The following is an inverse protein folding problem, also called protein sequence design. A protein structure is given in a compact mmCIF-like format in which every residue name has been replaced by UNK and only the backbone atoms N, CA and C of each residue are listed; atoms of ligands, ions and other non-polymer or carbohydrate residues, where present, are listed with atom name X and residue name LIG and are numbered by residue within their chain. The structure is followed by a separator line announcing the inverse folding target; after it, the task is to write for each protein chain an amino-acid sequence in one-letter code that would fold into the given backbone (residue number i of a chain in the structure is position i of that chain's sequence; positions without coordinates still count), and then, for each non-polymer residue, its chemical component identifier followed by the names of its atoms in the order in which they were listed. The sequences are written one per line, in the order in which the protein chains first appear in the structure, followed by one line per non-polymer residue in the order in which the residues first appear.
data_IF_670951254671
#
_entry.id   IF_670951254671
#
_cell.length_a   1.000
_cell.length_b   1.000
_cell.length_c   1.000
_cell.angle_alpha   90.00
_cell.angle_beta   90.00
_cell.angle_gamma   90.00
#
_symmetry.space_group_name_H-M   'P 1'
#
loop_
_entity.id
_entity.type
_entity.pdbx_description
1 polymer ?
#
# COMPACT_ATOMS: atom_id res chain seq x y z
N UNK A 1 63.60 14.29 -34.55
CA UNK A 1 62.84 13.69 -33.93
C UNK A 1 61.75 14.03 -33.51
N UNK A 2 60.63 13.94 -33.23
CA UNK A 2 59.36 14.60 -32.76
C UNK A 2 58.40 13.76 -32.15
N UNK A 3 58.93 14.24 -30.98
CA UNK A 3 57.90 13.09 -29.35
C UNK A 3 56.47 13.15 -29.74
N UNK A 4 55.80 12.44 -30.18
CA UNK A 4 54.49 12.46 -30.13
C UNK A 4 53.62 12.70 -28.56
N UNK A 5 53.15 13.91 -27.58
CA UNK A 5 52.46 13.45 -26.20
C UNK A 5 51.36 13.07 -26.67
N UNK A 6 51.04 11.61 -26.67
CA UNK A 6 49.73 11.01 -26.38
C UNK A 6 49.11 11.18 -25.07
N UNK A 7 47.98 12.37 -24.70
CA UNK A 7 47.27 12.49 -23.77
C UNK A 7 45.95 11.46 -23.81
N UNK A 8 46.20 10.85 -22.69
CA UNK A 8 45.41 9.67 -22.10
C UNK A 8 44.26 10.46 -21.03
N UNK A 9 42.90 10.91 -21.90
CA UNK A 9 42.08 11.39 -20.93
C UNK A 9 41.14 10.38 -20.06
N UNK A 10 41.83 10.38 -19.06
CA UNK A 10 40.45 9.42 -18.19
C UNK A 10 39.34 10.06 -17.80
N UNK A 11 38.30 9.50 -18.37
CA UNK A 11 37.09 9.78 -18.33
C UNK A 11 36.34 9.41 -17.04
N UNK A 12 36.13 9.70 -15.78
CA UNK A 12 36.13 9.54 -14.15
C UNK A 12 34.16 9.57 -15.03
N UNK A 13 33.46 8.37 -14.65
CA UNK A 13 32.04 8.08 -14.83
C UNK A 13 31.69 8.59 -13.13
N UNK A 14 31.48 9.47 -12.58
CA UNK A 14 31.36 9.72 -11.32
C UNK A 14 29.39 8.63 -11.45
N UNK A 15 29.66 7.34 -11.48
CA UNK A 15 28.60 6.93 -11.01
C UNK A 15 28.05 7.26 -9.26
N UNK A 16 27.29 8.43 -9.44
CA UNK A 16 26.57 8.78 -8.34
C UNK A 16 25.60 8.01 -7.77
N UNK A 17 25.96 6.93 -7.25
CA UNK A 17 24.78 6.25 -6.06
C UNK A 17 24.36 6.86 -5.17
N UNK A 18 23.17 7.08 -5.87
CA UNK A 18 21.85 7.70 -4.62
C UNK A 18 21.08 6.90 -3.96
N UNK A 19 21.79 7.12 -2.52
CA UNK A 19 21.37 6.51 -1.48
C UNK A 19 19.90 6.91 -1.45
N UNK A 20 19.03 5.24 -1.22
CA UNK A 20 17.45 5.59 -1.15
C UNK A 20 17.27 6.65 -0.12
N UNK A 21 16.48 7.49 -0.34
CA UNK A 21 16.20 8.50 1.12
C UNK A 21 15.60 7.59 2.04
N UNK A 22 15.86 7.66 3.37
CA UNK A 22 14.74 6.74 4.19
C UNK A 22 13.78 8.22 4.27
N UNK A 23 12.64 7.70 3.99
CA UNK A 23 11.42 8.59 4.46
C UNK A 23 10.61 8.28 6.39
N UNK A 24 10.61 9.34 6.01
CA UNK A 24 10.14 9.78 7.90
C UNK A 24 8.72 8.60 8.32
N UNK A 25 9.37 7.83 9.38
CA UNK A 25 8.87 7.14 10.10
C UNK A 25 7.59 7.73 10.85
N UNK A 26 6.36 7.88 10.95
CA UNK A 26 5.79 8.30 12.24
C UNK A 26 5.83 7.28 13.31
N UNK A 27 5.48 8.04 14.49
CA UNK A 27 6.04 7.60 16.04
C UNK A 27 5.18 5.80 16.00
N UNK A 28 5.91 5.18 16.08
CA UNK A 28 4.73 4.13 16.84
C UNK A 28 4.34 4.11 18.23
N UNK A 29 2.74 3.59 17.82
CA UNK A 29 1.54 4.17 19.11
C UNK A 29 2.32 3.48 20.69
N UNK A 30 1.70 3.85 21.61
CA UNK A 30 1.31 3.50 22.78
C UNK A 30 0.29 3.43 23.71
N UNK A 31 -0.05 2.64 24.70
CA UNK A 31 -1.23 3.28 25.34
C UNK A 31 -1.32 4.46 26.12
N UNK A 32 -1.69 4.96 25.97
CA UNK A 32 -2.82 6.42 26.01
C UNK A 32 -2.59 7.13 24.83
N UNK A 33 -2.30 6.66 23.58
CA UNK A 33 -2.26 7.36 22.41
C UNK A 33 -3.58 7.76 21.85
N UNK A 34 -3.92 9.03 21.31
CA UNK A 34 -4.85 8.59 20.63
C UNK A 34 -5.37 8.75 18.59
N UNK A 35 -6.06 7.59 18.62
CA UNK A 35 -6.27 7.91 17.26
C UNK A 35 -7.44 7.91 16.55
N UNK A 36 -8.14 8.20 15.20
CA UNK A 36 -9.14 8.46 14.33
C UNK A 36 -9.32 7.60 13.67
N UNK A 37 -10.85 7.19 13.85
CA UNK A 37 -11.22 6.57 12.75
C UNK A 37 -12.23 7.11 11.78
N UNK A 38 -11.82 6.89 10.66
CA UNK A 38 -12.24 8.02 10.04
C UNK A 38 -13.30 7.05 8.41
N UNK A 39 -14.28 7.25 7.31
CA UNK A 39 -14.79 7.19 6.61
C UNK A 39 -14.20 8.32 5.17
N UNK A 40 -12.66 8.13 4.55
CA UNK A 40 -12.50 8.82 3.53
C UNK A 40 -13.61 8.58 1.82
N UNK A 41 -13.84 7.74 1.69
CA UNK A 41 -14.57 7.14 0.69
C UNK A 41 -16.01 6.33 0.86
N UNK A 42 -15.86 5.64 0.90
CA UNK A 42 -17.20 4.50 0.17
C UNK A 42 -18.32 5.03 1.50
N UNK A 43 -19.49 4.85 1.91
CA UNK A 43 -20.79 5.19 2.58
C UNK A 43 -20.42 3.58 3.61
N UNK A 44 -20.73 3.94 5.12
CA UNK A 44 -20.70 3.44 5.86
C UNK A 44 -22.22 2.75 5.70
N UNK A 45 -22.84 1.56 5.60
CA UNK A 45 -24.23 1.47 5.75
C UNK A 45 -24.86 1.24 6.98
N UNK A 46 -25.86 1.47 7.54
CA UNK A 46 -26.36 1.29 8.67
C UNK A 46 -25.68 0.56 9.49
N UNK A 47 -26.16 -0.91 8.87
CA UNK A 47 -25.43 -2.32 9.37
C UNK A 47 -24.21 -2.15 9.88
N UNK A 48 -23.14 -1.45 9.55
CA UNK A 48 -22.00 -1.21 9.47
C UNK A 48 -21.59 -0.34 10.97
N UNK A 49 -22.49 0.33 11.40
CA UNK A 49 -22.14 1.10 12.42
C UNK A 49 -21.14 0.24 13.59
N UNK A 50 -22.17 -0.91 13.62
CA UNK A 50 -21.95 -1.96 15.13
C UNK A 50 -20.44 -2.77 14.68
N UNK A 51 -19.97 -2.88 13.39
CA UNK A 51 -18.38 -3.29 13.25
C UNK A 51 -17.49 -2.14 13.50
N UNK A 52 -17.97 -0.61 12.80
CA UNK A 52 -16.77 0.35 13.61
C UNK A 52 -16.98 0.63 14.59
N UNK A 53 -18.07 0.58 15.47
CA UNK A 53 -17.88 0.38 17.20
C UNK A 53 -17.02 -0.80 17.88
N UNK A 54 -17.10 -1.75 17.26
CA UNK A 54 -16.06 -3.32 17.11
C UNK A 54 -14.54 -2.77 17.30
N UNK A 55 -14.94 -2.26 15.79
CA UNK A 55 -12.95 -1.46 15.53
C UNK A 55 -12.45 -0.67 16.72
N UNK A 56 -13.34 0.16 17.29
CA UNK A 56 -13.63 1.57 18.24
C UNK A 56 -13.08 0.55 19.82
N UNK A 57 -13.61 -0.35 20.02
CA UNK A 57 -13.81 -0.74 21.08
C UNK A 57 -12.04 -2.25 21.11
N UNK A 58 -11.71 -2.90 19.85
CA UNK A 58 -10.17 -3.12 19.11
C UNK A 58 -9.51 -3.01 20.27
N UNK A 59 -9.28 -1.56 19.35
CA UNK A 59 -8.41 -0.68 19.76
C UNK A 59 -7.87 0.02 21.00
N UNK A 60 -8.86 0.33 21.99
CA UNK A 60 -9.33 0.64 23.27
C UNK A 60 -8.87 -0.72 24.06
N UNK A 61 -9.13 -1.67 23.89
CA UNK A 61 -8.64 -2.72 24.50
C UNK A 61 -6.60 -3.26 24.83
N UNK A 62 -6.39 -2.07 23.61
CA UNK A 62 -4.82 -2.31 23.19
C UNK A 62 -4.39 -0.98 23.79
N UNK A 63 -5.31 -0.12 24.97
CA UNK A 63 -5.15 1.12 25.62
C UNK A 63 -4.87 2.57 24.88
N UNK A 64 -5.46 2.50 23.34
CA UNK A 64 -5.66 3.68 22.75
C UNK A 64 -7.23 4.39 23.41
N UNK A 65 -7.09 5.29 22.72
CA UNK A 65 -8.23 6.08 22.86
C UNK A 65 -8.81 6.68 21.57
N UNK A 66 -10.03 6.63 21.11
CA UNK A 66 -10.56 6.52 19.69
C UNK A 66 -11.53 7.66 20.07
N UNK A 67 -11.15 8.25 18.72
CA UNK A 67 -12.30 9.17 18.00
C UNK A 67 -12.57 8.98 16.80
N UNK A 68 -14.07 8.93 16.95
CA UNK A 68 -14.82 8.80 15.25
C UNK A 68 -15.08 10.31 14.86
N UNK A 69 -14.48 10.02 13.24
CA UNK A 69 -15.11 11.39 12.36
C UNK A 69 -16.59 11.58 12.52
N UNK A 70 -16.26 13.06 12.57
CA UNK A 70 -18.07 13.94 12.60
C UNK A 70 -19.28 13.59 11.27
N UNK A 71 -18.98 13.45 10.22
CA UNK A 71 -19.30 12.93 9.33
C UNK A 71 -19.25 11.72 8.48
N UNK A 72 -19.04 10.76 9.66
CA UNK A 72 -18.16 9.09 8.91
C UNK A 72 -19.85 8.59 8.32
N UNK A 73 -20.72 8.54 9.27
CA UNK A 73 -21.90 8.06 9.09
C UNK A 73 -22.53 8.92 7.69
N UNK A 74 -22.41 9.89 7.56
CA UNK A 74 -23.62 10.41 6.59
C UNK A 74 -23.42 9.54 5.22
N UNK A 75 -24.27 9.87 4.50
CA UNK A 75 -24.58 9.54 2.96
C UNK A 75 -24.53 10.41 1.98
N UNK A 76 -24.02 10.49 0.74
CA UNK A 76 -23.95 11.49 -0.04
C UNK A 76 -24.26 10.09 -1.75
N UNK A 77 -24.69 9.65 -1.90
CA UNK A 77 -24.92 8.81 -3.45
C UNK A 77 -23.73 7.83 -2.54
N UNK A 78 -23.34 6.88 -3.15
CA UNK A 78 -22.33 5.94 -3.24
C UNK A 78 -21.20 6.47 -2.10
N UNK A 79 -20.81 7.67 -1.21
CA UNK A 79 -19.76 8.30 -0.37
C UNK A 79 -20.64 8.64 1.04
N UNK A 80 -19.25 8.47 2.66
CA UNK A 80 -19.32 8.63 3.26
C UNK A 80 -19.29 9.97 3.37
N UNK A 81 -20.72 10.70 3.04
CA UNK A 81 -21.15 12.25 2.87
C UNK A 81 -20.33 13.33 1.86
N UNK A 82 -20.79 14.12 1.65
CA UNK A 82 -20.05 15.17 0.53
C UNK A 82 -18.63 15.06 0.56
N UNK A 83 -18.00 15.38 -0.74
CA UNK A 83 -16.24 15.91 -0.42
C UNK A 83 -16.02 16.16 0.36
N UNK A 84 -16.88 17.49 0.65
CA UNK A 84 -16.21 18.38 1.50
C UNK A 84 -16.43 17.85 3.49
N UNK A 85 -17.75 17.42 3.76
CA UNK A 85 -17.82 16.54 4.99
C UNK A 85 -16.30 15.69 5.23
N UNK A 86 -15.85 14.38 4.31
CA UNK A 86 -15.02 13.79 3.78
C UNK A 86 -13.53 14.25 4.35
N UNK A 87 -13.44 15.15 3.86
CA UNK A 87 -12.22 16.16 3.24
C UNK A 87 -12.07 16.77 4.95
N UNK A 88 -13.19 17.19 5.58
CA UNK A 88 -13.25 17.86 6.66
C UNK A 88 -12.75 17.22 7.99
N UNK A 89 -13.57 16.13 8.16
CA UNK A 89 -12.83 15.31 8.85
C UNK A 89 -11.69 14.59 8.71
N UNK A 90 -11.15 14.10 7.28
CA UNK A 90 -9.76 14.07 7.25
C UNK A 90 -9.29 15.22 7.90
N UNK A 91 -8.85 16.16 7.30
CA UNK A 91 -8.27 17.61 7.70
C UNK A 91 -8.07 17.86 9.18
N UNK A 92 -9.36 17.45 9.36
CA UNK A 92 -9.18 17.84 11.23
C UNK A 92 -8.25 17.16 11.86
N UNK A 93 -8.14 15.72 11.17
CA UNK A 93 -7.50 14.49 11.43
C UNK A 93 -6.25 14.73 11.86
N UNK A 94 -5.66 15.28 10.30
CA UNK A 94 -3.86 15.48 9.75
C UNK A 94 -3.74 17.09 10.70
N UNK A 95 -4.01 17.84 10.87
CA UNK A 95 -4.04 18.54 11.82
C UNK A 95 -4.08 18.41 13.31
N UNK A 96 -4.18 17.45 13.88
CA UNK A 96 -4.57 17.33 15.49
C UNK A 96 -3.71 16.76 15.67
N UNK A 97 -2.15 17.26 16.23
CA UNK A 97 -1.04 16.97 16.67
C UNK A 97 -1.18 15.82 17.76
N UNK A 98 -2.39 15.38 18.43
CA UNK A 98 -2.90 14.42 19.61
C UNK A 98 -3.36 13.09 18.64
N UNK A 99 -3.92 13.11 17.53
CA UNK A 99 -3.95 12.19 17.03
C UNK A 99 -2.67 11.43 16.45
N UNK A 100 -2.42 10.28 16.70
CA UNK A 100 -1.07 9.23 15.98
C UNK A 100 -1.18 8.54 15.11
N UNK A 101 -2.84 8.08 14.90
CA UNK A 101 -3.39 7.43 13.63
C UNK A 101 -4.81 7.45 13.28
N UNK A 102 -4.44 7.57 11.54
CA UNK A 102 -5.61 8.23 11.22
C UNK A 102 -6.07 6.50 10.33
N UNK A 103 -7.02 5.94 11.10
CA UNK A 103 -7.55 4.74 10.80
C UNK A 103 -8.56 4.24 9.55
N UNK A 104 -8.56 4.41 8.55
CA UNK A 104 -9.77 3.99 7.49
C UNK A 104 -10.78 3.46 8.06
N UNK A 105 -11.99 3.33 7.93
CA UNK A 105 -13.35 2.72 8.82
C UNK A 105 -13.30 1.60 7.33
N UNK A 106 -13.70 1.99 6.37
CA UNK A 106 -13.71 1.75 4.88
C UNK A 106 -12.95 2.24 3.73
N UNK A 107 -12.62 1.54 2.62
CA UNK A 107 -12.31 2.22 0.83
C UNK A 107 -13.33 2.15 0.26
N UNK A 108 -13.42 1.39 -1.12
CA UNK A 108 -14.49 1.38 -1.56
C UNK A 108 -14.05 2.46 -2.80
N UNK A 109 -14.87 3.91 -3.21
CA UNK A 109 -14.15 4.59 -4.21
C UNK A 109 -14.56 5.77 -3.47
N UNK A 110 -13.74 7.01 -3.97
CA UNK A 110 -13.68 8.37 -3.18
C UNK A 110 -12.33 8.99 -2.29
N UNK A 111 -11.57 8.85 -2.42
CA UNK A 111 -9.95 9.48 -1.86
C UNK A 111 -9.44 9.97 -2.63
N UNK A 112 -9.50 9.77 -3.88
CA UNK A 112 -9.19 10.59 -5.02
C UNK A 112 -9.70 11.78 -5.32
N UNK A 113 -11.18 11.70 -4.47
CA UNK A 113 -12.05 12.85 -4.73
C UNK A 113 -11.36 14.17 -4.18
N UNK A 114 -10.92 13.67 -2.62
CA UNK A 114 -10.58 14.64 -1.41
C UNK A 114 -9.44 14.70 -1.35
N UNK A 115 -8.50 14.18 -1.83
CA UNK A 115 -6.98 14.31 -2.12
C UNK A 115 -6.28 15.46 -2.43
N UNK A 116 -7.24 15.76 -3.19
CA UNK A 116 -6.70 17.17 -3.48
C UNK A 116 -7.13 18.58 -2.82
N UNK A 117 -8.06 18.44 -2.05
CA UNK A 117 -8.81 19.80 -0.60
C UNK A 117 -8.02 19.49 -0.05
N UNK A 118 -7.17 18.51 0.63
CA UNK A 118 -5.92 18.37 2.05
C UNK A 118 -4.92 19.02 1.88
N UNK A 119 -4.70 19.67 3.05
CA UNK A 119 -3.35 20.64 3.28
C UNK A 119 -2.31 19.31 4.01
N UNK A 120 -1.61 18.92 3.25
CA UNK A 120 -0.58 18.48 4.07
C UNK A 120 0.65 18.65 4.89
N UNK A 121 0.53 20.41 4.92
CA UNK A 121 1.60 21.39 5.65
C UNK A 121 2.50 20.52 7.03
N UNK A 122 1.00 20.51 7.98
CA UNK A 122 1.56 20.28 9.27
C UNK A 122 1.30 18.62 9.68
N UNK A 123 0.77 18.05 8.31
CA UNK A 123 0.98 16.74 8.69
C UNK A 123 2.25 15.90 8.33
N UNK A 124 2.75 16.71 7.36
CA UNK A 124 4.49 16.54 7.02
C UNK A 124 5.68 17.14 8.39
N UNK A 125 5.27 17.97 9.08
CA UNK A 125 5.45 18.40 10.00
C UNK A 125 5.62 17.48 11.57
N UNK A 126 4.22 16.71 11.76
CA UNK A 126 4.17 15.85 12.75
C UNK A 126 3.11 14.52 12.31
N UNK A 127 4.21 13.78 11.33
CA UNK A 127 3.75 12.33 10.53
C UNK A 127 2.51 11.61 11.56
N UNK A 128 1.62 11.18 11.42
CA UNK A 128 0.89 10.07 11.68
C UNK A 128 0.29 9.15 10.76
N UNK A 129 0.33 7.72 11.35
CA UNK A 129 -0.24 6.72 10.13
C UNK A 129 -1.15 6.66 9.65
N UNK A 130 -1.04 6.66 8.54
CA UNK A 130 -2.73 6.50 7.74
C UNK A 130 -2.36 4.91 7.44
N UNK A 131 -3.63 4.36 7.80
CA UNK A 131 -3.97 3.30 7.75
C UNK A 131 -5.07 2.92 6.65
N UNK A 132 -4.96 1.62 5.84
CA UNK A 132 -5.86 1.26 5.29
C UNK A 132 -5.42 0.45 3.90
N UNK A 133 -5.81 -0.20 3.22
CA UNK A 133 -5.69 -0.79 1.74
C UNK A 133 -7.17 -0.20 1.11
N UNK A 134 -7.09 -0.98 -0.15
CA UNK A 134 -7.92 -0.70 -1.67
C UNK A 134 -8.19 0.96 -2.03
N UNK A 135 -8.85 1.30 -1.48
CA UNK A 135 -9.44 2.56 -2.20
C UNK A 135 -8.50 3.84 -1.23
N UNK A 136 -7.73 3.48 -0.03
CA UNK A 136 -6.45 4.20 0.56
C UNK A 136 -5.23 4.01 -0.33
N UNK A 137 -4.88 3.39 -1.05
CA UNK A 137 -3.89 3.55 -2.07
C UNK A 137 -3.66 4.59 -2.19
N UNK A 138 -4.56 5.77 -2.86
CA UNK A 138 -4.26 6.81 -3.21
C UNK A 138 -3.83 7.87 -2.11
N UNK A 139 -3.62 7.44 -1.21
CA UNK A 139 -3.31 8.39 0.08
C UNK A 139 -1.77 7.95 0.42
N UNK A 140 -2.06 6.52 0.39
CA UNK A 140 -0.58 6.14 0.51
C UNK A 140 0.46 6.33 -0.75
N UNK A 141 0.15 6.56 -1.99
CA UNK A 141 1.03 7.03 -2.88
C UNK A 141 0.98 8.17 -2.97
N UNK A 142 0.37 9.40 -2.71
CA UNK A 142 0.56 10.58 -2.26
C UNK A 142 1.59 10.98 -1.11
N UNK A 143 1.34 10.50 -0.05
CA UNK A 143 2.20 10.97 1.07
C UNK A 143 3.83 10.07 1.04
N UNK A 144 3.70 8.62 0.50
CA UNK A 144 4.98 8.42 -0.11
C UNK A 144 5.55 9.53 -0.70
N UNK A 145 4.87 10.13 -1.66
CA UNK A 145 5.77 11.27 -2.20
C UNK A 145 5.84 12.41 -1.53
N UNK A 146 5.53 12.50 -0.52
CA UNK A 146 5.56 13.70 0.94
C UNK A 146 6.99 13.23 1.74
N UNK A 147 7.25 12.09 1.14
CA UNK A 147 8.69 11.29 2.19
C UNK A 147 8.33 10.61 3.48
N UNK A 148 7.43 10.06 3.94
CA UNK A 148 6.78 9.66 5.02
C UNK A 148 5.86 8.33 4.52
N UNK A 149 6.56 7.28 5.74
CA UNK A 149 5.79 6.22 5.57
C UNK A 149 4.45 5.49 5.69
N UNK A 150 3.62 4.70 5.21
CA UNK A 150 2.13 4.50 5.50
C UNK A 150 2.06 3.47 5.84
N UNK A 151 0.81 2.61 6.31
CA UNK A 151 0.39 1.20 7.22
C UNK A 151 -0.82 1.14 5.47
N UNK A 152 -0.06 -0.28 4.83
CA UNK A 152 -1.29 -0.73 4.13
C UNK A 152 -1.63 -2.04 5.39
N UNK A 153 -2.79 -1.81 5.57
CA UNK A 153 -3.30 -2.67 6.87
C UNK A 153 -4.79 -3.10 6.96
N UNK A 154 -5.32 -3.61 7.65
CA UNK A 154 -7.36 -3.71 8.02
C UNK A 154 -7.80 -2.70 7.91
N UNK A 155 -9.11 -2.51 7.94
CA UNK A 155 -9.82 -1.36 7.78
C UNK A 155 -10.68 -1.62 9.12
N UNK A 156 -11.43 -0.85 9.62
CA UNK A 156 -12.80 -1.10 10.74
C UNK A 156 -13.43 -2.67 10.29
N UNK A 157 -13.97 -2.19 9.11
CA UNK A 157 -15.39 -3.29 8.47
C UNK A 157 -14.48 -4.74 8.14
N UNK A 158 -12.75 -4.66 8.09
CA UNK A 158 -12.56 -6.10 8.09
C UNK A 158 -12.36 -7.14 9.45
N UNK A 159 -13.84 -6.67 10.51
CA UNK A 159 -13.79 -7.23 11.32
C UNK A 159 -15.33 -7.63 11.16
N UNK A 160 -15.55 -7.42 10.10
CA UNK A 160 -17.36 -8.31 8.86
C UNK A 160 -16.59 -9.42 9.04
N UNK A 161 -15.09 -9.97 8.92
CA UNK A 161 -14.79 -11.07 8.75
C UNK A 161 -14.77 -12.10 9.90
N UNK A 162 -15.05 -13.59 9.22
CA UNK A 162 -14.97 -14.55 10.88
C UNK A 162 -13.81 -14.06 11.78
N UNK A 163 -13.73 -14.24 12.89
CA UNK A 163 -12.74 -13.99 13.51
C UNK A 163 -11.58 -14.97 13.60
N UNK A 164 -12.01 -15.94 13.14
CA UNK A 164 -10.70 -17.37 13.26
C UNK A 164 -9.55 -16.81 11.78
N UNK A 165 -10.12 -15.88 10.72
CA UNK A 165 -10.04 -15.97 9.40
C UNK A 165 -8.88 -14.80 9.68
N UNK A 166 -8.80 -13.97 11.04
CA UNK A 166 -8.66 -12.27 10.95
C UNK A 166 -7.17 -11.90 11.59
N UNK A 167 -7.18 -13.79 12.56
CA UNK A 167 -6.00 -13.60 13.79
C UNK A 167 -4.55 -12.61 13.05
N UNK A 168 -4.19 -13.44 12.22
CA UNK A 168 -2.83 -12.94 11.46
C UNK A 168 -2.81 -11.61 11.57
N UNK A 169 -4.08 -11.17 10.93
CA UNK A 169 -4.50 -9.87 10.03
C UNK A 169 -4.52 -8.55 11.69
N UNK A 170 -5.22 -9.21 12.48
CA UNK A 170 -4.91 -8.54 13.31
C UNK A 170 -3.50 -8.50 14.28
N UNK A 171 -3.28 -9.46 14.32
CA UNK A 171 -1.80 -9.62 15.08
C UNK A 171 -0.88 -9.20 14.46
N UNK A 172 -0.94 -9.12 13.49
CA UNK A 172 0.19 -8.02 12.18
C UNK A 172 0.32 -6.75 12.33
N UNK A 173 -1.13 -6.04 11.76
CA UNK A 173 -2.09 -4.86 12.18
C UNK A 173 -1.10 -4.63 13.89
N UNK A 174 -1.47 -4.76 14.97
CA UNK A 174 -1.15 -4.59 16.05
C UNK A 174 0.08 -4.27 16.37
N UNK A 175 0.94 -5.69 15.90
CA UNK A 175 2.38 -5.74 16.29
C UNK A 175 3.33 -3.93 15.52
N UNK A 176 3.00 -4.56 14.36
CA UNK A 176 3.43 -2.95 13.08
C UNK A 176 3.15 -1.76 14.09
N UNK A 177 1.77 -1.36 14.82
CA UNK A 177 1.43 -0.24 15.20
C UNK A 177 2.45 0.33 16.06
N UNK A 178 2.51 -0.87 17.20
CA UNK A 178 3.37 -1.07 18.55
C UNK A 178 4.75 -1.22 18.65
N UNK A 179 5.51 -1.14 16.86
CA UNK A 179 6.39 -1.29 16.60
C UNK A 179 7.28 -1.95 17.06
N UNK A 180 6.57 -3.79 17.10
CA UNK A 180 7.02 -5.15 16.97
C UNK A 180 7.74 -5.53 15.51
N UNK A 181 8.26 -6.20 15.41
CA UNK A 181 9.20 -6.63 14.09
C UNK A 181 7.97 -8.07 13.53
N UNK A 182 7.52 -7.53 12.29
CA UNK A 182 6.91 -8.80 11.54
C UNK A 182 7.86 -9.11 10.66
N UNK A 183 7.66 -10.32 10.08
CA UNK A 183 8.55 -11.06 8.98
C UNK A 183 7.88 -12.26 9.07
N UNK A 184 7.04 -12.42 7.69
CA UNK A 184 6.06 -13.15 6.53
C UNK A 184 6.69 -14.09 5.82
N UNK A 185 5.97 -15.08 6.22
CA UNK A 185 6.28 -16.28 5.07
C UNK A 185 5.45 -16.56 4.43
N UNK A 186 5.88 -16.28 2.96
CA UNK A 186 5.27 -16.62 1.46
C UNK A 186 5.04 -17.70 0.76
N UNK A 187 3.99 -18.46 0.99
CA UNK A 187 4.35 -19.52 0.05
C UNK A 187 4.73 -19.64 -1.33
N UNK A 188 5.55 -20.71 -1.51
CA UNK A 188 6.02 -20.55 -3.26
C UNK A 188 4.46 -20.97 -4.10
N UNK A 189 4.80 -20.08 -5.08
CA UNK A 189 3.83 -20.67 -6.15
C UNK A 189 4.58 -21.44 -7.66
N UNK A 190 3.90 -21.63 -8.35
CA UNK A 190 4.70 -22.13 -9.48
C UNK A 190 4.34 -21.22 -10.11
N UNK A 191 3.99 -20.04 -10.67
CA UNK A 191 4.09 -18.77 -11.35
C UNK A 191 5.36 -17.82 -10.71
N UNK A 192 6.03 -17.67 -9.53
CA UNK A 192 7.20 -17.51 -9.35
C UNK A 192 8.04 -17.51 -10.19
N UNK A 193 8.56 -16.23 -10.29
CA UNK A 193 9.45 -15.87 -11.21
C UNK A 193 10.84 -14.93 -10.33
N UNK A 194 12.00 -16.28 -10.16
CA UNK A 194 13.17 -16.02 -9.43
C UNK A 194 14.70 -16.64 -10.56
N UNK A 195 15.18 -15.31 -10.63
CA UNK A 195 16.50 -15.48 -11.49
C UNK A 195 17.65 -16.54 -10.59
N UNK A 196 17.74 -15.85 -9.01
CA UNK A 196 18.70 -16.19 -8.54
C UNK A 196 17.76 -16.39 -7.26
N UNK A 197 18.29 -17.14 -5.93
CA UNK A 197 17.78 -17.21 -4.71
C UNK A 197 18.70 -16.37 -3.88
N UNK A 198 18.25 -15.19 -4.24
CA UNK A 198 18.69 -14.09 -3.45
C UNK A 198 18.44 -12.84 -2.90
N UNK A 199 19.04 -12.16 -2.03
CA UNK A 199 18.02 -11.14 -0.53
C UNK A 199 18.42 -10.06 -1.32
N UNK A 200 16.97 -9.14 -1.92
CA UNK A 200 16.52 -8.21 -2.47
C UNK A 200 16.01 -7.25 -1.43
N UNK A 201 16.49 -6.49 -1.54
CA UNK A 201 16.54 -5.18 -0.51
C UNK A 201 16.24 -3.60 -1.58
N UNK A 202 14.80 -3.07 -0.82
CA UNK A 202 14.00 -1.90 -1.17
C UNK A 202 13.17 -1.50 -0.24
N UNK A 203 12.91 -0.24 -0.87
CA UNK A 203 11.45 0.69 -0.05
C UNK A 203 10.43 -0.34 -0.69
N UNK A 204 9.38 -0.84 -0.23
CA UNK A 204 7.94 -1.29 -0.36
C UNK A 204 7.15 -0.33 -0.71
N UNK A 205 6.20 -0.76 -1.77
CA UNK A 205 5.41 0.96 -2.45
C UNK A 205 4.45 0.33 -3.17
N UNK A 206 3.04 0.47 -3.33
CA UNK A 206 2.07 -0.19 -4.19
C UNK A 206 1.03 0.08 -3.93
N UNK A 207 0.41 -0.54 -3.44
CA UNK A 207 -1.29 -1.06 -3.59
C UNK A 207 -2.53 -1.93 -4.86
N UNK A 208 -3.85 -1.44 -4.61
CA UNK A 208 -4.34 -1.76 -5.25
C UNK A 208 -4.14 -1.39 -6.88
N UNK A 209 -4.49 -2.23 -7.86
CA UNK A 209 -3.85 -2.06 -8.92
C UNK A 209 -4.77 -1.20 -10.05
N UNK A 210 -6.20 -1.15 -9.77
CA UNK A 210 -6.60 -0.15 -9.90
C UNK A 210 -6.81 1.80 -10.01
N UNK A 211 -6.38 1.53 -8.60
CA UNK A 211 -5.79 3.08 -7.87
C UNK A 211 -4.57 3.57 -8.19
N UNK A 212 -3.53 2.34 -8.44
CA UNK A 212 -2.30 2.94 -8.83
C UNK A 212 -2.76 3.48 -10.31
N UNK A 213 -3.46 2.63 -11.22
CA UNK A 213 -3.59 2.93 -12.64
C UNK A 213 -4.42 4.45 -12.87
N UNK A 214 -5.27 4.71 -11.83
CA UNK A 214 -6.00 5.72 -11.86
C UNK A 214 -4.99 6.86 -11.44
N UNK A 215 -3.79 6.73 -10.52
CA UNK A 215 -3.15 7.71 -10.35
C UNK A 215 -2.32 8.49 -11.15
N UNK A 216 -1.97 7.96 -12.75
CA UNK A 216 -0.95 8.06 -13.46
C UNK A 216 -1.14 9.24 -14.02
N UNK A 217 -0.06 9.39 -14.21
CA UNK A 217 0.26 11.66 -14.50
C UNK A 217 -0.38 12.35 -13.49
N UNK A 218 -0.61 12.07 -12.25
CA UNK A 218 -0.80 13.27 -11.05
C UNK A 218 0.24 13.34 -10.59
N UNK A 219 0.10 14.57 -9.61
CA UNK A 219 1.39 14.73 -8.75
C UNK A 219 1.66 13.47 -7.41
N UNK A 220 0.84 12.50 -7.84
CA UNK A 220 0.65 11.53 -6.41
C UNK A 220 0.86 9.90 -7.26
N UNK A 221 1.51 9.92 -8.69
CA UNK A 221 2.34 8.89 -9.15
C UNK A 221 3.17 8.18 -8.50
N UNK A 222 3.36 6.95 -8.09
CA UNK A 222 4.73 6.41 -7.68
C UNK A 222 6.26 6.48 -8.90
N UNK A 223 7.58 7.13 -7.98
CA UNK A 223 8.31 6.49 -8.75
C UNK A 223 8.55 5.15 -8.33
N UNK A 224 8.76 4.06 -9.29
CA UNK A 224 9.07 3.03 -8.63
C UNK A 224 9.85 2.27 -8.40
N UNK A 225 11.10 3.32 -9.24
CA UNK A 225 12.78 2.71 -9.54
C UNK A 225 13.55 2.19 -8.13
N UNK A 226 13.89 1.11 -8.30
CA UNK A 226 14.58 0.79 -7.02
C UNK A 226 13.83 0.51 -6.10
N UNK A 227 12.69 -0.22 -6.00
CA UNK A 227 11.57 -0.16 -4.83
C UNK A 227 11.17 -1.84 -5.35
N UNK A 228 10.74 -2.40 -4.50
CA UNK A 228 9.86 -3.47 -4.40
C UNK A 228 8.06 -2.86 -5.05
N UNK A 229 7.72 -3.14 -5.69
CA UNK A 229 6.04 -2.53 -5.85
C UNK A 229 5.13 -3.54 -5.47
N UNK A 230 4.73 -3.51 -4.45
CA UNK A 230 3.12 -4.77 -4.46
C UNK A 230 2.25 -4.27 -4.91
N UNK A 231 1.30 -5.12 -5.60
CA UNK A 231 0.22 -5.20 -6.12
C UNK A 231 -0.64 -6.19 -5.86
N UNK A 232 -2.43 -5.68 -5.70
CA UNK A 232 -3.44 -6.44 -5.45
C UNK A 232 -4.22 -5.82 -6.33
N UNK A 233 -5.84 -6.90 -6.88
CA UNK A 233 -6.66 -6.47 -6.93
C UNK A 233 -8.22 -6.87 -6.51
N UNK A 234 -9.65 -6.68 -6.85
CA UNK A 234 -10.53 -7.18 -6.76
C UNK A 234 -11.79 -6.50 -8.00
N UNK A 235 -12.10 -7.85 -7.98
CA UNK A 235 -13.78 -7.51 -8.61
C UNK A 235 -13.55 -6.89 -9.64
N UNK A 236 -12.19 -7.14 -10.73
CA UNK A 236 -12.26 -6.62 -12.30
C UNK A 236 -12.29 -8.18 -13.06
N UNK A 237 -12.69 -7.83 -13.76
CA UNK A 237 -12.29 -8.28 -15.34
C UNK A 237 -11.07 -8.52 -15.88
N UNK A 238 -10.74 -10.08 -16.25
CA UNK A 238 -9.56 -10.20 -16.47
C UNK A 238 -9.08 -9.08 -18.04
N UNK A 239 -9.84 -8.50 -18.48
CA UNK A 239 -9.34 -7.45 -19.82
C UNK A 239 -8.67 -6.41 -19.07
N UNK A 240 -9.88 -5.92 -17.96
CA UNK A 240 -9.71 -4.77 -17.09
C UNK A 240 -8.31 -5.21 -16.17
N UNK A 241 -7.56 -5.94 -15.83
CA UNK A 241 -6.30 -6.54 -15.66
C UNK A 241 -5.26 -5.89 -16.20
N UNK A 242 -5.53 -6.59 -17.47
CA UNK A 242 -4.35 -6.43 -18.29
C UNK A 242 -4.26 -5.06 -19.24
N UNK A 243 -5.36 -4.48 -19.56
CA UNK A 243 -4.98 -2.96 -19.32
C UNK A 243 -4.51 -2.27 -18.62
N UNK A 244 -5.07 -2.44 -17.42
CA UNK A 244 -4.68 -1.62 -16.15
C UNK A 244 -2.94 -2.34 -15.83
N UNK A 245 -2.60 -3.50 -16.14
CA UNK A 245 -0.85 -4.04 -16.11
C UNK A 245 -0.44 -3.09 -17.30
N UNK A 246 -0.86 -2.92 -19.03
CA UNK A 246 -0.44 -2.18 -20.16
C UNK A 246 -0.45 -0.91 -20.01
N UNK A 247 -1.07 -0.52 -19.00
CA UNK A 247 -1.15 1.24 -18.17
C UNK A 247 0.46 1.51 -17.65
N UNK A 248 0.07 0.72 -16.50
CA UNK A 248 1.56 0.56 -15.60
C UNK A 248 2.75 0.18 -16.27
N UNK A 249 2.82 -0.64 -17.54
CA UNK A 249 3.94 -1.14 -18.28
C UNK A 249 4.13 0.05 -19.21
N UNK A 250 3.30 0.99 -19.91
CA UNK A 250 3.50 2.12 -20.86
C UNK A 250 4.08 3.35 -19.59
N UNK A 251 3.90 3.25 -18.53
CA UNK A 251 4.11 4.71 -17.82
C UNK A 251 5.39 4.52 -16.59
N UNK A 252 6.37 3.41 -17.34
CA UNK A 252 7.72 2.52 -17.21
C UNK A 252 7.47 2.53 -15.20
N UNK A 253 5.88 2.14 -14.62
CA UNK A 253 6.02 1.41 -13.80
C UNK A 253 7.07 -0.13 -13.33
N UNK A 254 7.21 -0.65 -14.06
CA UNK A 254 7.98 -2.09 -14.25
C UNK A 254 9.49 -1.42 -14.69
N UNK A 255 10.04 -0.18 -15.33
CA UNK A 255 11.97 0.00 -15.39
C UNK A 255 12.17 0.06 -14.15
N UNK A 256 13.50 -0.81 -14.20
CA UNK A 256 14.22 -0.80 -12.72
C UNK A 256 13.51 -0.98 -11.46
N UNK A 257 12.54 -1.41 -11.60
CA UNK A 257 11.89 -2.15 -10.33
C UNK A 257 12.82 -3.67 -9.97
N UNK A 258 12.99 -3.33 -8.22
CA UNK A 258 13.90 -4.51 -7.97
C UNK A 258 13.43 -5.44 -8.03
N UNK A 259 11.91 -5.81 -7.65
CA UNK A 259 11.04 -7.08 -8.01
C UNK A 259 9.21 -6.95 -7.18
N UNK A 260 8.52 -7.26 -7.84
CA UNK A 260 7.19 -7.32 -7.81
C UNK A 260 6.79 -8.22 -6.59
N UNK A 261 5.80 -7.87 -5.62
CA UNK A 261 5.37 -8.57 -5.08
C UNK A 261 3.79 -8.43 -4.71
N UNK A 262 3.15 -9.62 -5.24
CA UNK A 262 2.00 -9.55 -6.08
C UNK A 262 0.62 -10.25 -4.90
N UNK A 263 0.06 -9.74 -4.11
CA UNK A 263 -0.92 -10.04 -3.13
C UNK A 263 -2.00 -10.95 -3.60
N UNK A 264 -3.38 -10.98 -3.25
CA UNK A 264 -4.31 -11.03 -3.53
C UNK A 264 -5.34 -10.92 -4.82
N UNK A 265 -5.57 -11.35 -5.63
CA UNK A 265 -6.64 -11.36 -6.86
C UNK A 265 -7.72 -11.63 -6.69
N UNK A 266 -8.77 -11.06 -6.18
CA UNK A 266 -9.69 -11.77 -5.49
C UNK A 266 -10.86 -11.42 -6.13
N UNK A 267 -12.04 -12.23 -6.18
CA UNK A 267 -13.22 -12.16 -7.21
C UNK A 267 -12.92 -11.79 -8.45
N UNK A 268 -12.27 -12.16 -9.57
CA UNK A 268 -11.90 -12.11 -10.25
C UNK A 268 -13.19 -12.54 -11.16
N UNK A 269 -13.57 -11.29 -12.17
CA UNK A 269 -14.85 -11.88 -12.95
C UNK A 269 -14.35 -12.47 -14.06
N UNK A 270 -15.57 -13.14 -14.83
CA UNK A 270 -15.23 -14.14 -16.22
C UNK A 270 -15.57 -12.90 -17.37
N UNK A 271 -14.85 -13.17 -18.47
CA UNK A 271 -15.44 -12.65 -19.45
C UNK A 271 -16.40 -13.20 -20.03
N UNK A 272 -17.21 -12.71 -21.38
CA UNK A 272 -17.81 -12.54 -22.09
C UNK A 272 -17.28 -13.81 -23.17
N UNK A 273 -15.92 -13.51 -23.38
CA UNK A 273 -15.38 -14.60 -24.09
C UNK A 273 -14.06 -14.98 -23.54
N UNK A 274 -13.82 -16.00 -23.53
CA UNK A 274 -12.59 -16.90 -22.68
C UNK A 274 -11.52 -16.29 -23.08
N UNK A 275 -11.17 -16.08 -22.05
CA UNK A 275 -9.55 -15.71 -21.91
C UNK A 275 -8.75 -16.45 -21.68
N UNK A 276 -7.87 -16.58 -22.01
CA UNK A 276 -7.01 -18.40 -22.43
C UNK A 276 -5.55 -18.30 -21.34
N UNK A 277 -5.44 -17.01 -20.62
CA UNK A 277 -3.99 -17.18 -19.66
C UNK A 277 -5.12 -17.04 -18.46
N UNK A 278 -4.12 -17.19 -17.33
CA UNK A 278 -4.42 -16.95 -16.10
C UNK A 278 -3.92 -15.50 -15.83
N UNK A 279 -4.07 -14.93 -14.75
CA UNK A 279 -4.16 -13.83 -14.29
C UNK A 279 -2.63 -13.36 -13.51
N UNK A 280 -2.00 -14.72 -13.30
CA UNK A 280 -0.25 -14.84 -12.77
C UNK A 280 0.51 -14.65 -14.36
N UNK A 281 -0.27 -15.10 -15.49
CA UNK A 281 0.51 -14.88 -16.71
C UNK A 281 0.77 -13.97 -17.40
N UNK A 282 -0.95 -13.31 -17.16
CA UNK A 282 -0.86 -11.70 -17.37
C UNK A 282 0.24 -10.60 -16.80
N UNK A 283 0.23 -11.05 -15.55
CA UNK A 283 0.72 -9.91 -14.90
C UNK A 283 2.24 -10.83 -14.99
N UNK A 284 2.73 -11.36 -15.49
CA UNK A 284 4.26 -11.83 -16.01
C UNK A 284 4.63 -11.60 -17.01
N UNK A 285 3.52 -11.43 -17.99
CA UNK A 285 3.78 -10.95 -19.65
C UNK A 285 3.74 -9.28 -19.34
N UNK A 286 3.19 -8.50 -18.67
CA UNK A 286 3.36 -7.38 -18.28
C UNK A 286 4.87 -7.00 -17.83
N UNK A 287 5.13 -7.53 -16.93
CA UNK A 287 6.60 -7.65 -16.01
C UNK A 287 7.86 -7.73 -16.84
N UNK A 288 9.01 -6.90 -17.16
CA UNK A 288 10.36 -7.48 -17.68
C UNK A 288 10.78 -9.01 -17.27
N UNK A 289 11.41 -9.17 -17.85
CA UNK A 289 11.67 -11.01 -17.26
C UNK A 289 12.91 -10.84 -16.42
N UNK A 290 13.35 -9.99 -16.41
CA UNK A 290 14.36 -10.17 -15.77
C UNK A 290 14.47 -9.41 -14.55
N UNK A 291 12.64 -9.08 -14.00
CA UNK A 291 12.46 -8.68 -12.74
C UNK A 291 11.75 -9.75 -11.98
N UNK A 292 12.26 -9.91 -10.75
CA UNK A 292 11.49 -10.98 -9.94
C UNK A 292 10.51 -10.93 -9.67
N UNK A 293 9.59 -11.82 -9.61
CA UNK A 293 8.13 -11.52 -9.33
C UNK A 293 7.21 -12.74 -8.48
N UNK A 294 7.26 -12.46 -6.88
CA UNK A 294 6.67 -13.13 -5.80
C UNK A 294 5.51 -13.47 -5.98
N UNK A 295 4.19 -14.22 -5.74
CA UNK A 295 2.69 -14.31 -6.00
C UNK A 295 2.60 -14.43 -4.55
N UNK A 296 1.36 -14.78 -3.85
CA UNK A 296 0.68 -15.15 -2.85
C UNK A 296 1.52 -14.54 -1.35
N UNK A 297 1.46 -13.08 -1.42
CA UNK A 297 1.79 -12.32 -0.45
C UNK A 297 0.73 -12.20 0.33
N UNK A 298 0.01 -12.28 1.75
CA UNK A 298 -1.08 -12.67 2.16
C UNK A 298 -1.56 -11.29 2.59
N UNK A 299 -2.19 -10.57 1.32
CA UNK A 299 -2.35 -9.09 1.86
C UNK A 299 -3.55 -8.70 0.29
N UNK A 300 -4.33 -7.82 1.03
CA UNK A 300 -5.41 -7.74 -0.34
C UNK A 300 -6.97 -7.51 0.14
N UNK A 301 -7.89 -8.25 -0.66
CA UNK A 301 -9.40 -8.45 -0.24
C UNK A 301 -9.32 -9.80 0.45
N UNK A 302 -8.76 -10.58 0.58
CA UNK A 302 -8.63 -11.55 1.41
C UNK A 302 -9.26 -11.26 3.08
N UNK A 303 -9.69 -12.46 4.03
CA UNK A 303 -9.73 -12.16 5.37
C UNK A 303 -8.26 -12.24 5.89
N UNK A 304 -7.37 -13.06 5.24
CA UNK A 304 -5.89 -12.66 5.81
C UNK A 304 -4.82 -11.61 5.05
N UNK A 305 -5.08 -10.51 5.62
CA UNK A 305 -4.92 -9.52 5.01
C UNK A 305 -3.56 -8.53 5.99
N UNK A 306 -2.35 -9.33 6.19
CA UNK A 306 -1.53 -9.03 6.63
C UNK A 306 -0.39 -7.43 6.34
N UNK A 307 -0.40 -6.94 7.57
CA UNK A 307 0.02 -5.23 7.27
C UNK A 307 1.25 -5.21 6.49
N UNK A 308 1.42 -4.20 5.95
CA UNK A 308 2.68 -3.50 4.98
C UNK A 308 2.69 -2.32 4.93
N UNK A 309 4.25 -1.88 5.59
CA UNK A 309 4.90 -0.69 5.96
C UNK A 309 5.10 -0.05 4.59
N UNK A 310 4.43 0.60 3.78
CA UNK A 310 4.88 1.15 2.69
C UNK A 310 5.81 2.27 2.47
N UNK A 311 6.57 2.49 2.46
CA UNK A 311 8.01 3.12 2.08
C UNK A 311 9.08 2.44 3.00
N UNK A 312 8.89 1.58 3.52
CA UNK A 312 9.88 1.59 4.75
C UNK A 312 11.17 0.13 4.08
N UNK A 313 12.40 0.38 4.13
CA UNK A 313 13.52 -0.32 3.68
C UNK A 313 13.04 -2.06 3.57
N UNK A 314 12.63 -2.99 3.14
CA UNK A 314 12.19 -4.22 2.79
C UNK A 314 13.25 -5.26 2.76
N UNK A 315 13.27 -6.10 3.57
CA UNK A 315 14.02 -7.33 2.78
C UNK A 315 13.33 -8.40 2.59
N UNK A 316 13.56 -9.03 1.64
CA UNK A 316 12.85 -9.94 0.52
C UNK A 316 13.52 -11.12 0.36
N UNK A 317 13.91 -12.11 1.19
CA UNK A 317 14.79 -13.45 0.72
C UNK A 317 13.83 -14.26 -0.12
N UNK A 318 14.06 -14.77 -0.63
CA UNK A 318 13.57 -15.63 -2.01
C UNK A 318 14.61 -17.45 -1.95
N UNK A 319 13.57 -17.96 -1.34
CA UNK A 319 14.22 -19.43 -1.51
C UNK A 319 13.49 -20.39 -2.47
N UNK A 320 13.79 -21.92 -2.49
CA UNK A 320 12.47 -22.57 -3.62
C UNK A 320 11.38 -22.91 -2.59
N UNK A 321 11.51 -23.13 -1.86
CA UNK A 321 10.01 -23.83 -0.83
C UNK A 321 9.70 -22.66 -0.51
N UNK A 322 9.81 -21.57 0.46
CA UNK A 322 9.22 -20.25 -0.02
C UNK A 322 9.60 -18.86 0.33
N UNK A 323 9.10 -17.61 -0.15
CA UNK A 323 10.07 -16.82 0.18
C UNK A 323 9.57 -16.21 1.69
N UNK A 324 10.74 -15.06 2.09
CA UNK A 324 10.26 -14.09 3.55
C UNK A 324 10.59 -13.15 3.02
N UNK A 325 9.64 -11.99 3.59
CA UNK A 325 9.95 -10.31 3.84
C UNK A 325 9.49 -10.01 5.33
N UNK A 326 10.39 -9.34 5.37
CA UNK A 326 10.68 -8.54 7.21
C UNK A 326 11.12 -6.92 6.37
N UNK A 327 10.66 -6.08 7.67
CA UNK A 327 11.23 -4.94 7.54
C UNK A 327 12.30 -4.69 8.17
N UNK A 328 13.31 -3.63 7.67
CA UNK A 328 14.64 -3.13 9.05
C UNK A 328 14.33 -2.14 9.98
#
# INVERSE_FOLDING_TARGET
MKYKIVTFLFLMILVSIKAQEKLKSPAYLKAGDTIAILAPAGILKPSRKAVVLQAKQLAESWGLYVVLGKNMFHQNNHFAGTDNERAADFQEALDNKNIKAIWAARGGYGSVRILDKLDFTKFTQNPKWIIGYSDITAFHNHIHNLGIETLHAMMATSLEEKPSAIIETISTFKKVLFGESVSYKIQSSAYNRTHNLDTIQGQIIGGNLAILTSMLGSKSQLNTEDKILFIEEIGEYKYAIDRMLQSLKRANYFTNVKAVVVGNMSLIKKNSTKWGSSIEQLILDAIPTDIPVIFNFPAGHEADNRALIFGRKTKLNISKEHSTLSFD
#
